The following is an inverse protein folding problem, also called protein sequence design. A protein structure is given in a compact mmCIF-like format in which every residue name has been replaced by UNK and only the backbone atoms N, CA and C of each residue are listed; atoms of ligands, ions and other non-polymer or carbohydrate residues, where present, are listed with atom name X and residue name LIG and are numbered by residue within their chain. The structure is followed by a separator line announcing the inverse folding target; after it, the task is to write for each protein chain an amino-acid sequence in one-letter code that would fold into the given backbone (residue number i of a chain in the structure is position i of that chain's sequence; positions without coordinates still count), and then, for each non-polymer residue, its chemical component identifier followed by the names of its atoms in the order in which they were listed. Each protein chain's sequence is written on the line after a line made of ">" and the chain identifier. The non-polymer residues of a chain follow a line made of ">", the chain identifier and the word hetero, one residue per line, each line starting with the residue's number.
data_IF_629220071108
#
_entry.id   IF_629220071108
#
_cell.length_a   1.000
_cell.length_b   1.000
_cell.length_c   1.000
_cell.angle_alpha   90.00
_cell.angle_beta   90.00
_cell.angle_gamma   90.00
#
_symmetry.space_group_name_H-M   'P 1'
#
loop_
_entity.id
_entity.type
_entity.pdbx_description
1 polymer ?
#
# COMPACT_ATOMS: atom_id res chain seq x y z
N UNK A 1 5.91 15.75 58.13
CA UNK A 1 7.42 14.76 58.54
C UNK A 1 7.45 13.85 57.42
N UNK A 2 8.27 13.77 56.29
CA UNK A 2 9.44 14.96 55.22
C UNK A 2 9.11 14.49 54.20
N UNK A 3 9.21 15.14 52.96
CA UNK A 3 10.13 16.29 52.58
C UNK A 3 10.94 15.03 51.94
N UNK A 4 11.83 15.35 50.61
CA UNK A 4 13.07 14.94 49.68
C UNK A 4 12.28 13.76 48.90
N UNK A 5 12.65 13.69 47.18
CA UNK A 5 13.37 14.61 46.51
C UNK A 5 14.36 13.44 45.74
N UNK A 6 13.74 13.28 44.56
CA UNK A 6 14.19 12.32 43.86
C UNK A 6 13.59 12.67 42.17
N UNK A 7 14.54 13.84 41.57
CA UNK A 7 14.90 14.44 40.37
C UNK A 7 14.95 13.14 39.40
N UNK A 8 15.08 11.97 39.01
CA UNK A 8 15.67 11.04 38.00
C UNK A 8 14.63 10.81 36.43
N UNK A 9 14.82 11.86 36.01
CA UNK A 9 14.79 12.00 34.26
C UNK A 9 16.00 11.64 34.22
N UNK A 10 17.00 10.60 33.25
CA UNK A 10 16.13 10.81 31.53
C UNK A 10 16.55 9.03 30.90
N UNK A 11 14.64 9.19 30.53
CA UNK A 11 14.82 8.04 29.72
C UNK A 11 13.43 8.23 28.75
N UNK A 12 12.90 9.43 28.43
CA UNK A 12 12.02 8.98 27.30
C UNK A 12 12.13 9.30 26.09
N UNK A 13 13.04 9.36 25.30
CA UNK A 13 13.63 9.34 24.07
C UNK A 13 13.66 8.20 23.36
N UNK A 14 14.12 7.13 24.20
CA UNK A 14 14.25 5.67 23.57
C UNK A 14 12.95 5.28 23.59
N UNK A 15 12.40 5.48 24.66
CA UNK A 15 10.50 4.62 24.38
C UNK A 15 9.47 5.18 23.13
N UNK A 16 9.75 6.68 22.68
CA UNK A 16 9.30 7.94 21.92
C UNK A 16 10.21 7.23 20.54
N UNK A 17 10.91 6.79 20.61
CA UNK A 17 11.62 6.36 19.39
C UNK A 17 10.81 4.99 18.84
N UNK A 18 10.90 4.01 19.90
CA UNK A 18 10.35 2.81 19.15
C UNK A 18 8.58 2.47 19.59
N UNK A 19 7.70 3.28 20.13
CA UNK A 19 6.62 3.77 20.09
C UNK A 19 6.42 3.93 18.53
N UNK A 20 7.24 5.03 17.83
CA UNK A 20 7.50 5.64 16.61
C UNK A 20 7.32 4.56 15.42
N UNK A 21 8.62 3.71 16.09
CA UNK A 21 8.52 2.91 14.60
C UNK A 21 7.60 1.49 14.58
N UNK A 22 7.23 1.66 15.63
CA UNK A 22 5.93 0.17 16.07
C UNK A 22 4.86 0.95 15.09
N UNK A 23 4.26 2.10 15.38
CA UNK A 23 3.20 2.95 14.76
C UNK A 23 3.44 2.73 13.39
N UNK A 24 4.90 3.65 12.94
CA UNK A 24 5.03 3.46 11.41
C UNK A 24 4.92 1.81 10.72
N UNK A 25 5.24 0.85 12.03
CA UNK A 25 5.07 -0.62 11.18
C UNK A 25 3.80 -0.70 10.70
N UNK A 26 2.60 -0.32 12.02
CA UNK A 26 1.47 -0.13 11.60
C UNK A 26 0.67 -0.31 10.63
N UNK A 27 0.96 1.68 10.44
CA UNK A 27 0.32 2.05 9.28
C UNK A 27 0.87 1.07 7.84
N UNK A 28 2.31 1.11 8.19
CA UNK A 28 2.86 0.39 6.49
C UNK A 28 2.02 -0.91 6.19
N UNK A 29 1.62 -1.48 7.65
CA UNK A 29 0.85 -2.77 7.25
C UNK A 29 -0.54 -2.20 6.76
N UNK A 30 -1.40 -1.51 7.48
CA UNK A 30 -2.40 -1.15 7.04
C UNK A 30 -2.42 -0.22 5.93
N UNK A 31 -1.92 0.28 5.40
CA UNK A 31 -1.67 1.06 3.65
C UNK A 31 -1.58 -0.38 2.85
N UNK A 32 -0.94 -1.24 3.02
CA UNK A 32 -0.32 -2.46 2.05
C UNK A 32 -1.50 -2.99 2.04
N UNK A 33 -2.58 -3.16 3.20
CA UNK A 33 -3.90 -3.61 3.04
C UNK A 33 -4.50 -2.99 2.34
N UNK A 34 -4.95 -1.57 2.41
CA UNK A 34 -5.94 -0.93 1.59
C UNK A 34 -5.26 -0.85 -0.13
N UNK A 35 -4.03 -0.92 -0.29
CA UNK A 35 -3.44 -0.61 -1.55
C UNK A 35 -3.97 -1.91 -2.35
N UNK A 36 -3.94 -3.17 -1.36
CA UNK A 36 -4.60 -4.22 -2.06
C UNK A 36 -5.79 -4.25 -2.25
N UNK A 37 -6.32 -3.99 -1.72
CA UNK A 37 -8.08 -3.76 -1.55
C UNK A 37 -8.26 -2.92 -3.31
N UNK A 38 -8.27 -1.68 -3.04
CA UNK A 38 -8.04 -1.40 -4.19
C UNK A 38 -7.28 -1.41 -5.76
N UNK A 39 -6.31 -2.58 -5.67
CA UNK A 39 -6.17 -2.96 -6.68
C UNK A 39 -7.17 -4.44 -7.25
N UNK A 40 -7.60 -4.96 -6.16
CA UNK A 40 -8.24 -5.95 -6.75
C UNK A 40 -10.11 -5.43 -7.02
N UNK A 41 -9.96 -4.16 -7.17
CA UNK A 41 -11.34 -3.34 -6.83
C UNK A 41 -11.37 -3.26 -8.57
N UNK A 42 -10.33 -2.24 -8.63
CA UNK A 42 -9.78 -1.63 -10.32
C UNK A 42 -9.52 -2.71 -11.42
N UNK A 43 -8.90 -3.85 -10.68
CA UNK A 43 -8.57 -5.53 -11.45
C UNK A 43 -10.65 -6.08 -11.89
N UNK A 44 -10.91 -5.95 -11.22
CA UNK A 44 -12.43 -6.25 -11.14
C UNK A 44 -13.32 -5.33 -12.32
N UNK A 45 -12.68 -4.16 -12.01
CA UNK A 45 -13.55 -3.27 -13.00
C UNK A 45 -12.99 -3.48 -14.26
N UNK A 46 -12.19 -2.96 -13.70
CA UNK A 46 -11.73 -3.06 -15.60
C UNK A 46 -11.30 -4.44 -16.72
N UNK A 47 -11.16 -5.32 -15.47
CA UNK A 47 -10.81 -6.83 -16.29
C UNK A 47 -12.50 -6.99 -16.94
N UNK A 48 -13.61 -6.58 -15.80
CA UNK A 48 -14.85 -7.28 -16.40
C UNK A 48 -15.05 -6.17 -17.24
N UNK A 49 -15.44 -4.67 -17.87
CA UNK A 49 -15.41 -4.08 -18.49
C UNK A 49 -15.02 -4.42 -20.35
N UNK A 50 -13.97 -4.88 -19.72
CA UNK A 50 -13.18 -5.56 -20.82
C UNK A 50 -13.27 -6.62 -21.90
N UNK A 51 -13.45 -7.42 -20.55
CA UNK A 51 -13.22 -9.12 -21.13
C UNK A 51 -14.72 -9.76 -20.87
N UNK A 52 -16.08 -8.81 -20.80
CA UNK A 52 -17.65 -9.45 -20.40
C UNK A 52 -18.81 -8.64 -21.52
N UNK A 53 -18.34 -8.67 -22.62
CA UNK A 53 -19.29 -7.73 -23.49
C UNK A 53 -20.60 -8.23 -23.50
N UNK A 54 -20.90 -9.17 -23.09
CA UNK A 54 -22.17 -10.11 -22.71
C UNK A 54 -22.70 -10.50 -21.15
N UNK A 55 -22.90 -9.96 -20.63
CA UNK A 55 -23.27 -10.36 -19.02
C UNK A 55 -24.04 -11.63 -19.15
N UNK A 56 -23.91 -12.62 -18.02
CA UNK A 56 -24.99 -13.44 -18.10
C UNK A 56 -25.04 -14.79 -17.33
N UNK A 57 -25.79 -16.05 -17.08
CA UNK A 57 -25.52 -16.36 -15.84
C UNK A 57 -24.38 -17.28 -15.74
N UNK A 58 -23.64 -17.58 -17.36
CA UNK A 58 -22.68 -18.58 -17.34
C UNK A 58 -21.57 -17.46 -17.40
N UNK A 59 -20.63 -17.88 -17.54
CA UNK A 59 -19.03 -16.95 -18.49
C UNK A 59 -18.94 -17.97 -19.68
N UNK A 60 -18.43 -17.50 -20.79
CA UNK A 60 -18.43 -18.37 -21.85
C UNK A 60 -16.22 -18.86 -21.52
N UNK A 61 -15.71 -19.68 -22.32
CA UNK A 61 -14.15 -19.93 -22.03
C UNK A 61 -13.82 -19.04 -22.37
N UNK A 62 -13.64 -17.98 -23.84
CA UNK A 62 -13.62 -16.63 -24.07
C UNK A 62 -13.44 -15.44 -23.07
N UNK A 63 -13.93 -15.51 -22.05
CA UNK A 63 -14.85 -14.62 -21.40
C UNK A 63 -13.49 -14.74 -20.38
N UNK A 64 -13.47 -16.25 -19.82
CA UNK A 64 -12.48 -16.57 -18.99
C UNK A 64 -11.31 -16.72 -18.82
N UNK A 65 -10.80 -17.03 -20.37
CA UNK A 65 -9.65 -17.04 -20.66
C UNK A 65 -9.03 -15.50 -20.99
N UNK A 66 -9.82 -14.22 -21.38
CA UNK A 66 -9.33 -12.86 -21.47
C UNK A 66 -9.49 -12.52 -19.87
N UNK A 67 -10.31 -12.63 -18.78
CA UNK A 67 -10.35 -12.44 -17.45
C UNK A 67 -8.79 -12.44 -17.01
N UNK A 68 -8.35 -14.19 -17.58
CA UNK A 68 -7.18 -14.55 -16.64
C UNK A 68 -5.93 -13.64 -17.43
N UNK A 69 -5.84 -13.77 -18.88
CA UNK A 69 -4.88 -12.68 -19.05
C UNK A 69 -5.10 -11.06 -19.27
N UNK A 70 -6.00 -10.40 -18.84
CA UNK A 70 -6.06 -9.13 -18.26
C UNK A 70 -5.48 -9.03 -17.09
N UNK A 71 -6.16 -10.26 -15.56
CA UNK A 71 -5.47 -9.63 -14.96
C UNK A 71 -4.19 -10.01 -14.46
N UNK A 72 -3.78 -10.46 -15.22
CA UNK A 72 -1.95 -11.30 -15.34
C UNK A 72 -1.66 -9.46 -15.87
N UNK A 73 -1.83 -8.97 -17.13
CA UNK A 73 -1.58 -8.01 -17.55
C UNK A 73 -1.56 -6.48 -17.01
N UNK A 74 -2.79 -6.08 -15.83
CA UNK A 74 -3.33 -5.48 -15.05
C UNK A 74 -1.96 -5.87 -13.97
N UNK A 75 -1.85 -6.26 -12.89
CA UNK A 75 -1.19 -6.61 -12.01
C UNK A 75 0.33 -6.43 -12.61
N UNK A 76 0.59 -6.48 -13.71
CA UNK A 76 2.28 -6.56 -14.13
C UNK A 76 2.42 -4.97 -14.43
N UNK A 77 1.00 -4.54 -15.27
CA UNK A 77 1.14 -3.29 -14.86
C UNK A 77 1.45 -2.31 -14.02
N UNK A 78 0.59 -2.65 -12.60
CA UNK A 78 0.59 -2.03 -11.28
C UNK A 78 1.75 -2.08 -10.36
N UNK A 79 1.76 -3.32 -11.05
CA UNK A 79 3.42 -3.76 -10.13
C UNK A 79 5.04 -2.75 -11.17
N UNK A 80 5.20 -2.60 -12.04
CA UNK A 80 5.91 -1.44 -12.96
C UNK A 80 5.63 -0.33 -12.83
N UNK A 81 4.18 0.52 -12.39
CA UNK A 81 4.29 1.76 -12.65
C UNK A 81 4.15 1.91 -10.82
N UNK A 82 4.32 1.15 -10.09
CA UNK A 82 4.15 1.15 -8.41
C UNK A 82 5.80 1.29 -8.19
N UNK A 83 6.19 0.81 -8.93
CA UNK A 83 8.26 0.32 -8.45
C UNK A 83 8.44 2.04 -9.41
N UNK A 84 8.17 2.15 -10.53
CA UNK A 84 8.27 3.50 -10.99
C UNK A 84 8.47 4.88 -10.00
N UNK A 85 6.95 4.63 -9.80
CA UNK A 85 6.23 6.14 -9.15
C UNK A 85 7.27 5.84 -7.84
N UNK A 86 7.10 5.24 -7.12
CA UNK A 86 7.86 4.78 -5.32
C UNK A 86 9.19 5.57 -5.63
N UNK A 87 9.55 4.82 -6.75
CA UNK A 87 11.47 5.09 -6.63
C UNK A 87 11.23 6.99 -6.91
N UNK A 88 10.21 7.88 -7.97
CA UNK A 88 10.37 9.20 -8.47
C UNK A 88 9.81 9.50 -7.10
N UNK A 89 8.77 9.33 -6.12
CA UNK A 89 8.54 9.93 -5.31
C UNK A 89 9.92 10.32 -4.16
N UNK A 90 10.75 9.07 -3.99
CA UNK A 90 11.42 9.08 -3.11
C UNK A 90 12.93 9.98 -3.68
N UNK A 91 13.04 10.21 -4.86
CA UNK A 91 13.85 11.53 -5.40
C UNK A 91 13.59 12.47 -5.23
N UNK A 92 12.02 12.62 -5.60
CA UNK A 92 11.98 14.19 -5.17
C UNK A 92 11.65 14.82 -3.92
N UNK A 93 11.43 13.71 -2.99
CA UNK A 93 11.68 13.63 -0.94
C UNK A 93 12.59 14.50 -1.05
N UNK A 94 13.92 13.42 -1.22
CA UNK A 94 15.48 13.91 -1.10
C UNK A 94 15.65 15.56 -1.79
N UNK A 95 15.35 15.12 -3.05
CA UNK A 95 15.23 16.91 -3.51
C UNK A 95 14.88 18.47 -2.77
N UNK A 96 13.37 17.75 -1.97
CA UNK A 96 12.63 18.46 -1.09
C UNK A 96 13.82 18.90 -0.16
N UNK A 97 14.10 18.25 0.67
CA UNK A 97 14.87 17.85 1.64
C UNK A 97 16.27 18.44 1.97
N UNK A 98 17.01 18.78 0.70
CA UNK A 98 17.99 19.32 0.17
C UNK A 98 18.30 20.99 0.06
N UNK A 99 16.79 21.80 0.09
CA UNK A 99 16.64 22.94 0.11
C UNK A 99 16.68 23.63 1.61
#
# INVERSE_FOLDING_TARGET
>A
MGIFGGSSTPSTDASSKEVKDALVKQVQAESAMSNARTLITNVNEHCFEKCVPAPGPTMSAGEQACLTDCMEKYINFWNTVSRTYTRRVGTEQKKMLSL
#
